data_IF_707091383695
#
_entry.id   IF_707091383695
#
_cell.length_a   1.000
_cell.length_b   1.000
_cell.length_c   1.000
_cell.angle_alpha   90.00
_cell.angle_beta   90.00
_cell.angle_gamma   90.00
#
_symmetry.space_group_name_H-M   'P 1'
#
loop_
_entity.id
_entity.type
_entity.pdbx_description
1 polymer ?
#
# COMPACT_ATOMS: atom_id res chain seq x y z
N UNK A 1 -39.88 -4.87 -8.53
CA UNK A 1 -38.75 -5.09 -7.78
C UNK A 1 -37.85 -4.75 -9.01
N UNK A 2 -36.83 -4.02 -8.79
CA UNK A 2 -35.99 -3.12 -9.53
C UNK A 2 -34.35 -4.02 -8.87
N UNK A 3 -34.29 -4.71 -9.40
CA UNK A 3 -32.92 -5.04 -8.75
C UNK A 3 -31.68 -4.40 -9.53
N UNK A 4 -31.19 -3.43 -8.72
CA UNK A 4 -29.61 -2.45 -9.61
C UNK A 4 -28.84 -4.30 -9.67
N UNK A 5 -28.35 -4.20 -11.06
CA UNK A 5 -27.05 -4.92 -11.23
C UNK A 5 -25.63 -3.85 -11.23
N UNK A 6 -25.51 -4.07 -9.62
CA UNK A 6 -24.26 -3.34 -8.90
C UNK A 6 -23.36 -4.24 -9.39
N UNK A 7 -22.75 -3.33 -11.12
CA UNK A 7 -21.67 -4.24 -11.82
C UNK A 7 -20.44 -3.85 -10.53
N UNK A 8 -20.42 -4.72 -9.95
CA UNK A 8 -18.88 -5.13 -8.87
C UNK A 8 -18.34 -5.61 -9.89
N UNK A 9 -17.18 -5.24 -10.45
CA UNK A 9 -15.94 -5.84 -11.41
C UNK A 9 -15.18 -6.79 -10.15
N UNK A 10 -15.42 -8.27 -9.83
CA UNK A 10 -14.74 -8.88 -8.74
C UNK A 10 -13.19 -8.99 -9.64
N UNK A 11 -12.93 -8.15 -8.07
CA UNK A 11 -11.18 -7.77 -7.84
C UNK A 11 -11.01 -9.08 -7.49
N UNK A 12 -10.31 -10.42 -8.39
CA UNK A 12 -10.24 -11.32 -7.82
C UNK A 12 -8.84 -11.47 -7.18
N UNK A 13 -8.67 -11.52 -5.92
CA UNK A 13 -7.34 -11.18 -5.23
C UNK A 13 -6.62 -12.17 -5.69
N UNK A 14 -6.56 -13.24 -6.57
CA UNK A 14 -5.54 -14.25 -6.50
C UNK A 14 -5.13 -14.23 -7.78
N UNK A 15 -4.86 -12.88 -8.98
CA UNK A 15 -3.98 -12.58 -9.95
C UNK A 15 -4.04 -11.43 -9.53
N UNK A 16 -2.98 -11.04 -8.87
CA UNK A 16 -2.25 -9.36 -9.06
C UNK A 16 -3.22 -8.76 -8.19
N UNK A 17 -3.17 -7.10 -8.29
CA UNK A 17 -3.98 -6.14 -7.51
C UNK A 17 -5.15 -6.31 -7.54
N UNK A 18 -5.80 -6.85 -8.69
CA UNK A 18 -7.28 -7.10 -9.31
C UNK A 18 -7.45 -5.22 -10.03
N UNK A 19 -6.79 -4.75 -9.99
CA UNK A 19 -7.14 -3.35 -10.51
C UNK A 19 -7.68 -2.96 -11.90
N UNK A 20 -8.59 -1.86 -12.02
CA UNK A 20 -9.40 -1.73 -13.57
C UNK A 20 -8.32 -1.41 -14.60
N UNK A 21 -7.89 -1.69 -15.65
CA UNK A 21 -7.59 -1.97 -16.90
C UNK A 21 -7.22 -0.25 -17.66
N UNK A 22 -7.97 0.42 -16.96
CA UNK A 22 -8.02 2.17 -17.45
C UNK A 22 -7.75 2.75 -16.62
N UNK A 23 -7.19 1.83 -15.04
CA UNK A 23 -5.65 2.52 -14.75
C UNK A 23 -4.55 2.15 -15.22
N UNK A 24 -4.23 3.28 -15.69
CA UNK A 24 -2.91 3.43 -17.21
C UNK A 24 -1.93 3.17 -15.92
N UNK A 25 -1.79 2.49 -14.29
CA UNK A 25 -0.72 1.86 -13.45
C UNK A 25 -0.85 0.40 -14.15
N UNK A 26 0.39 0.08 -13.96
CA UNK A 26 1.02 -1.73 -14.09
C UNK A 26 1.15 -2.04 -12.53
N UNK A 27 0.54 -3.34 -13.07
CA UNK A 27 0.90 -4.25 -11.16
C UNK A 27 2.14 -3.99 -10.93
N UNK A 28 3.19 -3.83 -11.64
CA UNK A 28 4.58 -4.12 -11.59
C UNK A 28 4.97 -2.75 -10.41
N UNK A 29 4.43 -1.65 -11.42
CA UNK A 29 4.06 -0.37 -10.13
C UNK A 29 3.95 -0.49 -9.16
N UNK A 30 2.19 -0.51 -9.06
CA UNK A 30 1.76 -1.04 -7.90
C UNK A 30 2.52 -1.84 -6.79
N UNK A 31 3.05 -2.74 -6.72
CA UNK A 31 3.99 -3.74 -6.34
C UNK A 31 4.92 -2.37 -5.38
N UNK A 32 5.98 -1.97 -6.58
CA UNK A 32 6.98 -0.74 -6.14
C UNK A 32 6.12 0.31 -5.09
N UNK A 33 5.06 0.29 -5.39
CA UNK A 33 4.59 1.72 -4.52
C UNK A 33 4.64 0.90 -2.81
N UNK A 34 3.70 0.40 -2.85
CA UNK A 34 3.61 -0.72 -1.32
C UNK A 34 4.67 -1.16 -0.99
N UNK A 35 5.47 -1.84 -1.55
CA UNK A 35 6.19 -2.29 -1.18
C UNK A 35 7.37 -1.50 -0.55
N UNK A 36 7.94 -0.73 -0.93
CA UNK A 36 8.27 0.92 -0.59
C UNK A 36 7.65 1.75 0.42
N UNK A 37 6.60 1.62 0.39
CA UNK A 37 5.82 2.50 2.01
C UNK A 37 5.95 1.50 3.18
N UNK A 38 6.09 -0.03 2.83
CA UNK A 38 6.02 -1.19 3.88
C UNK A 38 7.37 -1.11 4.23
N UNK A 39 8.30 -0.95 3.93
CA UNK A 39 10.05 -0.98 4.15
C UNK A 39 9.51 0.42 4.80
N UNK A 40 9.63 1.65 4.41
CA UNK A 40 9.79 2.75 5.18
C UNK A 40 9.12 2.66 6.54
N UNK A 41 7.77 2.55 6.34
CA UNK A 41 6.70 1.98 7.44
C UNK A 41 7.23 0.91 8.78
N UNK A 42 8.21 -0.44 8.19
CA UNK A 42 9.20 -0.74 9.05
C UNK A 42 10.05 -0.43 9.65
N UNK A 43 10.64 0.73 8.90
CA UNK A 43 11.81 1.64 9.20
C UNK A 43 11.97 2.67 10.56
N UNK A 44 10.36 2.90 10.25
CA UNK A 44 9.81 3.71 11.70
C UNK A 44 9.89 2.92 12.44
N UNK A 45 8.68 1.97 12.52
CA UNK A 45 8.55 1.14 13.54
C UNK A 45 9.63 0.63 14.30
N UNK A 46 10.40 0.55 14.51
CA UNK A 46 11.96 -0.25 14.36
C UNK A 46 12.78 1.25 15.24
N UNK A 47 12.51 2.22 14.97
CA UNK A 47 13.59 3.27 15.16
C UNK A 47 14.40 3.82 14.28
N UNK A 48 14.77 2.99 13.17
CA UNK A 48 15.84 2.81 12.04
C UNK A 48 15.45 4.11 10.73
N UNK A 49 14.81 5.15 11.02
CA UNK A 49 14.49 5.77 9.89
C UNK A 49 14.58 7.05 10.80
N UNK A 50 15.36 8.21 9.87
CA UNK A 50 15.92 10.04 10.28
C UNK A 50 15.18 10.51 9.54
N UNK A 51 14.82 11.55 9.95
CA UNK A 51 14.61 12.81 9.40
C UNK A 51 15.28 13.57 8.96
N UNK A 52 15.27 14.23 7.35
CA UNK A 52 16.10 15.04 6.93
C UNK A 52 16.67 16.89 8.03
N UNK A 53 17.66 16.77 7.73
CA UNK A 53 18.37 18.07 8.63
C UNK A 53 18.56 18.24 9.86
N UNK A 54 18.41 17.24 11.05
CA UNK A 54 18.17 17.59 12.37
C UNK A 54 18.68 16.04 12.89
N UNK A 55 18.77 15.02 11.55
CA UNK A 55 18.74 13.80 12.25
C UNK A 55 18.10 12.96 13.11
N UNK A 56 17.14 13.13 13.50
CA UNK A 56 16.63 13.05 14.63
C UNK A 56 15.34 11.50 14.32
N UNK A 57 16.04 10.92 15.00
CA UNK A 57 15.33 9.76 14.94
C UNK A 57 13.59 9.74 14.67
N UNK A 58 12.96 8.94 13.67
CA UNK A 58 11.53 8.83 14.04
C UNK A 58 10.94 7.69 14.31
N UNK A 59 10.21 7.23 15.63
CA UNK A 59 9.94 6.07 16.03
C UNK A 59 10.82 5.86 17.04
N UNK A 60 10.59 4.52 17.87
CA UNK A 60 9.88 3.76 17.36
C UNK A 60 8.54 3.76 17.67
N UNK A 61 8.09 3.29 16.72
CA UNK A 61 6.00 3.15 16.55
C UNK A 61 5.93 1.50 16.85
N UNK A 62 4.63 1.29 17.73
CA UNK A 62 4.41 -0.09 18.23
C UNK A 62 2.95 -0.10 17.53
N UNK A 63 2.25 0.56 17.04
CA UNK A 63 1.12 0.01 16.41
C UNK A 63 1.33 0.60 14.79
N UNK A 64 2.29 0.07 13.96
CA UNK A 64 2.69 0.48 12.82
C UNK A 64 2.30 -0.54 11.85
N UNK A 65 0.97 -0.62 11.09
CA UNK A 65 0.23 -1.72 10.45
C UNK A 65 0.72 -2.10 8.62
N UNK A 66 0.69 -2.86 8.38
CA UNK A 66 1.08 -2.83 7.28
C UNK A 66 0.23 -2.40 6.14
N UNK A 67 0.38 -1.48 5.36
CA UNK A 67 -0.75 -1.35 3.60
C UNK A 67 -0.56 -2.83 3.20
N UNK A 68 -2.16 -2.78 2.69
CA UNK A 68 -2.28 -3.78 1.73
C UNK A 68 -2.86 -3.22 0.22
N UNK A 69 -3.16 -4.19 -0.99
CA UNK A 69 -3.47 -3.80 -2.21
C UNK A 69 -4.95 -4.23 -2.07
#
# INVERSE_FOLDING_TARGET
MLILLINVLPCNADDGFGCPTSLLMKDSDREKYLSYHNELRRNIAFGNATYSQDLKPIGPASNMYELAS
#
